data_IF_751264185535
#
_entry.id   IF_751264185535
#
_cell.length_a   1.000
_cell.length_b   1.000
_cell.length_c   1.000
_cell.angle_alpha   90.00
_cell.angle_beta   90.00
_cell.angle_gamma   90.00
#
_symmetry.space_group_name_H-M   'P 1'
#
loop_
_entity.id
_entity.type
_entity.pdbx_description
1 polymer ?
#
# COMPACT_ATOMS: atom_id res chain seq x y z
N UNK A 1 17.59 1.94 11.13
CA UNK A 1 16.26 2.25 10.82
C UNK A 1 15.60 3.03 9.89
N UNK A 2 14.60 3.08 9.03
CA UNK A 2 13.97 4.16 8.23
C UNK A 2 13.91 5.09 8.30
N UNK A 3 14.69 6.04 8.02
CA UNK A 3 14.39 7.48 8.34
C UNK A 3 13.54 8.33 7.31
N UNK A 4 12.49 9.22 7.15
CA UNK A 4 12.43 10.27 6.27
C UNK A 4 12.67 11.37 6.72
N UNK A 5 13.34 11.86 5.47
CA UNK A 5 12.83 13.44 5.77
C UNK A 5 11.66 14.35 5.95
N UNK A 6 11.62 15.30 6.40
CA UNK A 6 10.63 16.00 6.93
C UNK A 6 9.70 16.51 5.54
N UNK A 7 10.57 17.24 4.99
CA UNK A 7 10.19 17.45 3.55
C UNK A 7 9.22 16.20 3.03
N UNK A 8 9.43 14.89 2.71
CA UNK A 8 9.22 13.94 1.90
C UNK A 8 7.64 14.00 3.13
N UNK A 9 8.04 13.48 4.31
CA UNK A 9 6.81 13.48 4.94
C UNK A 9 5.79 14.40 4.56
N UNK A 10 6.09 15.90 4.31
CA UNK A 10 4.91 16.75 4.62
C UNK A 10 4.40 16.73 3.30
N UNK A 11 5.31 16.10 1.94
CA UNK A 11 4.62 16.02 0.60
C UNK A 11 3.72 14.78 0.30
N UNK A 12 3.89 13.84 1.53
CA UNK A 12 3.37 12.53 1.48
C UNK A 12 1.90 12.52 1.99
N UNK A 13 1.88 13.55 3.18
CA UNK A 13 0.55 14.08 3.63
C UNK A 13 0.16 14.90 2.71
N UNK A 14 0.28 15.96 2.23
CA UNK A 14 -0.41 16.22 0.88
C UNK A 14 -1.48 15.39 -0.05
N UNK A 15 -0.22 14.11 -0.22
CA UNK A 15 -0.91 13.52 -1.58
C UNK A 15 -1.88 12.58 -0.72
N UNK A 16 -1.83 12.32 0.28
CA UNK A 16 -2.59 11.43 1.01
C UNK A 16 -3.89 11.99 1.24
N UNK A 17 -3.87 13.45 1.67
CA UNK A 17 -5.17 14.41 2.02
C UNK A 17 -5.93 14.60 0.62
N UNK A 18 -5.43 14.50 -0.53
CA UNK A 18 -5.95 15.00 -1.82
C UNK A 18 -6.10 13.19 -2.80
N UNK A 19 -6.13 12.32 -1.73
CA UNK A 19 -6.02 10.67 -1.99
C UNK A 19 -8.17 10.72 -2.47
N UNK A 20 -8.68 11.26 -2.16
CA UNK A 20 -10.13 11.44 -2.60
C UNK A 20 -11.10 10.06 -1.55
N UNK A 21 -10.16 10.20 -0.66
CA UNK A 21 -10.44 9.34 0.91
C UNK A 21 -12.17 10.79 1.68
N UNK A 22 -12.87 9.71 2.19
CA UNK A 22 -13.65 10.73 3.08
C UNK A 22 -12.70 11.49 4.30
N UNK A 23 -12.99 12.53 5.07
CA UNK A 23 -12.18 12.61 6.22
C UNK A 23 -12.68 11.50 7.61
N UNK A 24 -11.24 11.16 8.16
CA UNK A 24 -11.30 10.43 9.14
C UNK A 24 -11.19 9.19 8.56
N UNK A 25 -10.91 8.93 6.77
CA UNK A 25 -10.19 7.51 6.30
C UNK A 25 -9.06 6.74 7.09
N UNK A 26 -9.27 5.90 7.74
CA UNK A 26 -7.85 4.90 8.13
C UNK A 26 -7.16 4.56 6.71
N UNK A 27 -6.26 5.29 6.56
CA UNK A 27 -5.53 4.55 5.70
C UNK A 27 -4.37 2.87 6.15
N UNK A 28 -4.48 2.23 5.53
CA UNK A 28 -4.16 0.74 5.47
C UNK A 28 -2.93 0.26 4.84
N UNK A 29 -1.98 0.45 4.65
CA UNK A 29 -0.91 -0.08 3.75
C UNK A 29 -1.09 -2.03 3.79
N UNK A 30 -1.07 -2.57 2.48
CA UNK A 30 -0.62 -3.87 2.72
C UNK A 30 0.04 -4.44 1.82
N UNK A 31 0.70 -5.30 2.33
CA UNK A 31 2.00 -6.01 1.46
C UNK A 31 0.94 -7.60 1.47
N UNK A 32 1.40 -8.10 0.06
CA UNK A 32 0.56 -9.15 -0.56
C UNK A 32 1.47 -10.07 -1.36
N UNK A 33 2.18 -9.71 -1.88
CA UNK A 33 3.34 -9.98 -2.24
C UNK A 33 4.59 -9.82 -2.81
N UNK A 34 5.10 -11.50 -2.34
CA UNK A 34 6.57 -11.26 -2.44
C UNK A 34 7.39 -11.68 -3.60
N UNK A 35 8.65 -11.33 -3.83
CA UNK A 35 9.22 -11.51 -5.09
C UNK A 35 8.83 -12.43 -6.10
N UNK A 36 8.55 -12.25 -7.14
CA UNK A 36 8.25 -13.85 -8.25
C UNK A 36 9.76 -15.18 -8.11
N UNK A 37 10.55 -14.43 -8.13
CA UNK A 37 11.92 -15.58 -8.23
C UNK A 37 11.58 -16.83 -7.15
N UNK A 38 10.72 -16.56 -6.19
CA UNK A 38 10.76 -17.68 -4.95
C UNK A 38 10.00 -18.16 -4.67
N UNK A 39 10.17 -19.82 -4.85
CA UNK A 39 9.00 -20.80 -4.58
C UNK A 39 8.16 -20.86 -3.01
N UNK A 40 9.09 -20.12 -2.23
CA UNK A 40 8.26 -19.16 -0.60
C UNK A 40 7.02 -18.55 -1.61
N UNK A 41 6.80 -18.19 -2.80
CA UNK A 41 5.66 -16.60 -2.33
C UNK A 41 4.27 -17.10 -2.16
N UNK A 42 4.31 -18.54 -2.62
CA UNK A 42 2.59 -19.25 -2.19
C UNK A 42 2.74 -19.69 -1.37
N UNK A 43 3.81 -19.68 -0.29
CA UNK A 43 3.44 -20.52 1.18
C UNK A 43 3.98 -18.78 2.46
N UNK A 44 3.99 -17.79 1.76
CA UNK A 44 4.65 -16.97 3.01
C UNK A 44 3.58 -15.97 2.96
N UNK A 45 2.88 -15.36 1.94
CA UNK A 45 2.23 -14.23 1.52
C UNK A 45 0.73 -14.78 1.49
N UNK A 46 -0.34 -13.83 1.65
CA UNK A 46 -1.63 -14.16 1.77
C UNK A 46 -1.88 -13.42 0.36
N UNK A 47 -3.12 -13.77 -0.33
CA UNK A 47 -3.35 -13.94 -1.78
C UNK A 47 -4.25 -12.37 -1.36
N UNK A 48 -4.72 -11.48 -2.34
CA UNK A 48 -5.29 -10.24 -2.47
C UNK A 48 -6.62 -10.73 -2.02
N UNK A 49 -7.02 -11.79 -2.38
CA UNK A 49 -8.59 -12.47 -2.25
C UNK A 49 -8.88 -12.76 -0.92
N UNK A 50 -7.76 -13.04 -0.56
CA UNK A 50 -7.58 -14.06 1.18
C UNK A 50 -7.94 -12.44 1.92
N UNK A 51 -7.67 -11.04 1.47
CA UNK A 51 -7.92 -9.77 2.19
C UNK A 51 -9.06 -9.20 1.67
N UNK A 52 -9.86 -9.86 0.62
CA UNK A 52 -11.52 -9.67 0.07
C UNK A 52 -12.41 -9.35 1.19
N UNK A 53 -12.81 -10.14 2.65
CA UNK A 53 -13.30 -9.85 3.77
C UNK A 53 -12.93 -7.91 3.91
N UNK A 54 -11.85 -7.73 4.14
CA UNK A 54 -11.70 -5.79 4.21
C UNK A 54 -13.04 -5.28 3.45
N UNK A 55 -13.73 -5.50 2.33
CA UNK A 55 -14.50 -4.77 1.19
C UNK A 55 -15.59 -4.51 2.19
N UNK A 56 -15.84 -5.29 3.29
CA UNK A 56 -17.49 -4.95 4.02
C UNK A 56 -17.17 -4.07 5.36
N UNK A 57 -15.85 -3.57 5.53
CA UNK A 57 -15.68 -2.60 6.75
C UNK A 57 -15.63 -1.46 6.16
N UNK A 58 -16.27 -0.24 6.53
CA UNK A 58 -16.32 1.38 6.19
C UNK A 58 -15.09 2.07 7.06
N UNK A 59 -14.52 3.18 6.31
CA UNK A 59 -13.90 4.17 6.94
C UNK A 59 -12.77 3.96 6.94
N UNK A 60 -11.88 2.87 6.09
CA UNK A 60 -10.95 3.03 5.62
C UNK A 60 -10.94 2.72 3.87
N UNK A 61 -9.18 3.12 3.63
CA UNK A 61 -8.51 2.88 2.22
C UNK A 61 -7.44 2.23 2.17
N UNK A 62 -7.22 1.24 1.52
CA UNK A 62 -5.84 0.48 0.79
C UNK A 62 -4.78 0.79 0.26
N UNK A 63 -4.19 0.89 0.57
CA UNK A 63 -2.72 1.36 -0.02
C UNK A 63 -1.76 0.10 -0.43
N UNK A 64 -1.44 0.12 -1.47
CA UNK A 64 -0.21 -0.60 -1.59
C UNK A 64 1.07 -0.50 -1.35
N UNK A 65 1.63 -1.20 -0.37
CA UNK A 65 3.73 -1.27 -0.10
C UNK A 65 4.22 -1.92 -0.61
N UNK A 66 3.66 -3.15 -1.64
CA UNK A 66 4.30 -4.10 -2.32
C UNK A 66 5.68 -3.22 -3.22
N UNK A 67 7.04 -3.50 -2.80
CA UNK A 67 8.24 -2.50 -3.94
C UNK A 67 7.70 -3.20 -5.22
N UNK A 68 7.51 -4.39 -5.19
CA UNK A 68 6.99 -4.91 -6.73
C UNK A 68 5.43 -4.73 -7.63
N UNK A 69 5.93 -4.22 -8.90
CA UNK A 69 5.06 -3.67 -9.50
C UNK A 69 4.26 -4.64 -9.95
N UNK A 70 4.28 -5.94 -10.04
CA UNK A 70 3.43 -7.55 -10.45
C UNK A 70 2.34 -7.37 -9.54
N UNK A 71 2.54 -6.66 -8.26
CA UNK A 71 1.25 -6.95 -7.19
C UNK A 71 0.04 -6.14 -8.22
N UNK A 72 0.00 -4.93 -9.19
CA UNK A 72 -1.09 -4.72 -9.35
C UNK A 72 -1.81 -5.79 -10.53
N UNK A 73 -1.04 -6.31 -11.02
CA UNK A 73 -1.69 -7.81 -12.20
C UNK A 73 -2.32 -8.38 -10.86
N UNK A 74 -2.88 -8.95 -10.02
CA UNK A 74 -3.22 -9.29 -9.34
C UNK A 74 -5.00 -8.97 -8.83
N UNK A 75 -6.17 -9.59 -10.22
CA UNK A 75 -7.80 -9.09 -9.23
C UNK A 75 -7.95 -9.30 -8.48
N UNK A 76 -8.61 -8.38 -7.30
CA UNK A 76 -9.67 -8.54 -6.16
C UNK A 76 -10.69 -7.30 -6.69
N UNK A 77 -11.65 -7.69 -5.60
CA UNK A 77 -12.18 -6.48 -5.46
C UNK A 77 -12.13 -5.74 -4.13
N UNK A 78 -11.23 -5.94 -3.82
CA UNK A 78 -10.70 -5.02 -2.69
C UNK A 78 -9.93 -3.74 -3.72
N UNK A 79 -10.64 -2.45 -3.04
CA UNK A 79 -10.57 -1.35 -3.98
C UNK A 79 -9.13 -0.93 -3.59
N UNK A 80 -7.83 -1.15 -3.83
CA UNK A 80 -6.10 -0.85 -3.53
C UNK A 80 -6.35 0.92 -4.64
N UNK A 81 -5.62 1.62 -3.72
CA UNK A 81 -4.62 2.29 -4.12
C UNK A 81 -3.39 2.05 -4.67
N UNK A 82 -2.54 2.58 -5.59
CA UNK A 82 -1.21 2.18 -5.54
C UNK A 82 -0.39 2.96 -6.37
N UNK A 83 0.42 3.74 -5.38
CA UNK A 83 1.37 4.54 -4.63
C UNK A 83 2.68 4.81 -5.22
N UNK A 84 2.72 3.54 -6.43
CA UNK A 84 4.41 3.17 -6.68
C UNK A 84 4.88 4.09 -7.75
N UNK A 85 4.07 4.84 -8.24
CA UNK A 85 4.62 6.25 -9.22
C UNK A 85 5.69 7.05 -8.70
N UNK A 86 5.01 7.39 -7.14
CA UNK A 86 5.65 7.87 -6.24
C UNK A 86 6.45 7.82 -5.45
N UNK A 87 7.00 6.56 -5.37
CA UNK A 87 7.81 5.88 -4.40
C UNK A 87 9.04 5.48 -5.04
N UNK A 88 10.19 6.56 -5.00
CA UNK A 88 11.33 6.16 -5.66
C UNK A 88 12.43 4.92 -4.82
N UNK A 89 12.18 5.75 -3.29
CA UNK A 89 13.23 4.43 -1.94
C UNK A 89 12.27 4.19 -1.28
N UNK A 90 13.04 3.67 0.04
CA UNK A 90 12.50 3.43 0.99
C UNK A 90 12.19 4.34 2.29
N UNK A 91 12.31 5.68 1.38
CA UNK A 91 12.23 6.65 2.90
C UNK A 91 11.36 7.15 1.81
N UNK A 92 10.64 7.17 1.24
CA UNK A 92 9.31 7.62 0.34
C UNK A 92 8.17 6.82 1.07
N UNK A 93 8.50 5.25 0.93
CA UNK A 93 7.49 4.35 1.81
C UNK A 93 7.83 4.40 3.20
N UNK A 94 8.48 4.89 3.82
CA UNK A 94 8.58 5.76 5.24
C UNK A 94 7.27 7.06 5.52
N UNK A 95 7.37 8.11 4.58
CA UNK A 95 6.89 8.76 4.39
C UNK A 95 5.49 8.64 4.24
N UNK A 96 5.35 7.70 3.65
CA UNK A 96 3.80 7.37 3.28
C UNK A 96 3.15 6.43 4.47
N UNK A 97 3.89 6.18 5.49
CA UNK A 97 3.44 5.49 6.63
C UNK A 97 3.82 6.79 7.84
N UNK A 98 3.78 7.88 7.86
CA UNK A 98 3.54 8.62 8.87
C UNK A 98 2.22 9.60 8.69
#
# INVERSE_FOLDING_TARGET
YLSCPPDRADAWRERVARDGSAPGTRRIGLNWRGRDESDARFHRAASLRDLAPLTRMHGHAAYCINRDLSAHTEQSDLPVTFPHHAIGDFSDLAALML
#
